data_IF_441267596821
#
_entry.id   IF_441267596821
#
_cell.length_a   1.000
_cell.length_b   1.000
_cell.length_c   1.000
_cell.angle_alpha   90.00
_cell.angle_beta   90.00
_cell.angle_gamma   90.00
#
_symmetry.space_group_name_H-M   'P 1'
#
loop_
_entity.id
_entity.type
_entity.pdbx_description
1 polymer ?
#
# COMPACT_ATOMS: atom_id res chain seq x y z
N UNK A 1 -36.89 0.25 -5.58
CA UNK A 1 -37.55 -0.99 -6.85
C UNK A 1 -37.91 -0.02 -7.99
N UNK A 2 -37.62 0.85 -8.67
CA UNK A 2 -38.11 2.08 -9.18
C UNK A 2 -38.71 1.78 -10.90
N UNK A 3 -38.35 0.45 -11.58
CA UNK A 3 -38.88 -0.02 -12.83
C UNK A 3 -40.26 -0.22 -13.05
N UNK A 4 -41.08 -0.03 -14.17
CA UNK A 4 -41.94 -0.53 -14.73
C UNK A 4 -41.57 -1.28 -16.41
N UNK A 5 -42.48 -2.36 -16.21
CA UNK A 5 -43.48 -3.17 -15.42
C UNK A 5 -42.96 -3.79 -14.60
N UNK A 6 -43.42 -3.94 -13.07
CA UNK A 6 -42.91 -5.08 -12.03
C UNK A 6 -42.70 -6.50 -13.01
N UNK A 7 -41.34 -7.15 -12.26
CA UNK A 7 -41.00 -8.42 -12.82
C UNK A 7 -40.74 -9.30 -11.29
N UNK A 8 -41.65 -10.18 -11.21
CA UNK A 8 -42.12 -11.10 -10.00
C UNK A 8 -41.27 -12.47 -10.18
N UNK A 9 -40.55 -12.95 -8.98
CA UNK A 9 -39.78 -14.14 -9.05
C UNK A 9 -41.12 -15.28 -8.49
N UNK A 10 -40.81 -16.25 -8.67
CA UNK A 10 -41.72 -17.38 -8.53
C UNK A 10 -41.47 -18.13 -6.64
N UNK A 11 -41.14 -17.02 -6.00
CA UNK A 11 -41.43 -17.17 -4.66
C UNK A 11 -43.08 -17.56 -4.37
N UNK A 12 -43.34 -18.05 -3.46
CA UNK A 12 -44.55 -17.77 -2.30
C UNK A 12 -44.53 -17.28 -0.85
N UNK A 13 -44.90 -15.89 -1.11
CA UNK A 13 -45.72 -15.10 -2.49
C UNK A 13 -44.74 -14.54 -3.39
N UNK A 14 -45.26 -14.08 -4.05
CA UNK A 14 -44.40 -13.49 -5.44
C UNK A 14 -43.54 -12.20 -5.11
N UNK A 15 -42.87 -12.08 -5.48
CA UNK A 15 -42.16 -10.75 -4.96
C UNK A 15 -41.39 -9.73 -6.14
N UNK A 16 -41.80 -8.57 -6.26
CA UNK A 16 -41.21 -8.13 -6.96
C UNK A 16 -39.53 -7.86 -7.30
N UNK A 17 -38.39 -8.35 -8.05
CA UNK A 17 -37.09 -8.73 -8.59
C UNK A 17 -37.07 -7.31 -8.42
N UNK A 18 -35.49 -7.06 -8.48
CA UNK A 18 -34.51 -5.98 -8.39
C UNK A 18 -34.19 -6.52 -9.75
N UNK A 19 -33.31 -5.03 -10.35
CA UNK A 19 -32.41 -5.55 -11.74
C UNK A 19 -31.17 -5.20 -11.08
N UNK A 20 -30.05 -6.71 -11.33
CA UNK A 20 -29.09 -6.61 -10.79
C UNK A 20 -28.20 -5.97 -12.55
N UNK A 21 -26.74 -5.55 -12.58
CA UNK A 21 -25.48 -5.77 -13.38
C UNK A 21 -24.77 -6.89 -13.24
N UNK A 22 -24.88 -7.85 -14.55
CA UNK A 22 -23.58 -8.93 -13.89
C UNK A 22 -21.99 -8.31 -14.22
N UNK A 23 -21.31 -9.08 -13.09
CA UNK A 23 -19.59 -8.85 -13.49
C UNK A 23 -19.41 -9.74 -14.00
N UNK A 24 -20.05 -10.84 -14.14
CA UNK A 24 -19.26 -11.46 -15.09
C UNK A 24 -18.33 -11.51 -16.43
N UNK A 25 -17.62 -12.48 -16.93
CA UNK A 25 -16.59 -12.10 -18.15
C UNK A 25 -17.33 -11.59 -19.38
N UNK A 26 -18.34 -12.90 -19.02
CA UNK A 26 -19.02 -13.40 -20.52
C UNK A 26 -20.08 -12.24 -20.64
N UNK A 27 -20.91 -11.71 -19.57
CA UNK A 27 -22.14 -11.25 -19.93
C UNK A 27 -21.20 -9.70 -19.10
N UNK A 28 -20.43 -9.15 -19.47
CA UNK A 28 -20.20 -7.60 -18.33
C UNK A 28 -20.97 -6.76 -18.89
N UNK A 29 -21.61 -6.02 -17.81
CA UNK A 29 -22.20 -4.73 -17.54
C UNK A 29 -23.92 -5.04 -17.91
N UNK A 30 -24.24 -6.45 -18.33
CA UNK A 30 -25.66 -7.09 -18.67
C UNK A 30 -26.27 -7.12 -17.69
N UNK A 31 -27.31 -6.35 -18.06
CA UNK A 31 -28.72 -6.28 -16.19
C UNK A 31 -29.38 -7.75 -16.82
N UNK A 32 -30.22 -8.18 -15.59
CA UNK A 32 -30.90 -9.01 -15.38
C UNK A 32 -31.59 -9.14 -14.04
N UNK A 33 -32.81 -9.92 -14.44
CA UNK A 33 -33.41 -9.88 -12.93
C UNK A 33 -33.60 -10.93 -12.49
N UNK A 34 -33.36 -10.59 -10.97
CA UNK A 34 -32.79 -12.12 -10.20
C UNK A 34 -33.60 -12.17 -8.68
N UNK A 35 -33.94 -12.91 -8.29
CA UNK A 35 -34.43 -13.09 -6.76
C UNK A 35 -33.20 -12.88 -6.29
N UNK A 36 -33.52 -12.22 -5.09
CA UNK A 36 -33.18 -11.47 -3.94
C UNK A 36 -32.12 -12.60 -3.35
N UNK A 37 -33.21 -13.90 -2.89
CA UNK A 37 -32.88 -14.98 -2.61
C UNK A 37 -32.22 -16.45 -3.08
N UNK A 38 -32.03 -16.15 -4.62
CA UNK A 38 -31.81 -16.93 -5.30
C UNK A 38 -30.23 -18.17 -4.99
N UNK A 39 -29.54 -17.28 -4.28
CA UNK A 39 -28.47 -18.25 -3.47
C UNK A 39 -28.59 -19.05 -2.62
N UNK A 40 -29.63 -18.29 -1.31
CA UNK A 40 -30.09 -18.88 0.07
C UNK A 40 -31.27 -19.08 0.13
N UNK A 41 -31.56 -20.08 -0.64
CA UNK A 41 -33.05 -21.08 -0.53
C UNK A 41 -34.37 -20.60 -1.30
N UNK A 42 -33.77 -18.94 -2.13
CA UNK A 42 -35.04 -18.88 -3.18
C UNK A 42 -35.49 -19.38 -4.05
N UNK A 43 -36.33 -18.80 -4.77
CA UNK A 43 -36.63 -19.73 -6.38
C UNK A 43 -35.96 -19.83 -7.44
N UNK A 44 -34.39 -19.14 -7.40
CA UNK A 44 -33.97 -19.39 -8.17
C UNK A 44 -34.14 -18.51 -9.53
N UNK A 45 -35.13 -17.61 -9.77
CA UNK A 45 -35.90 -17.30 -10.86
C UNK A 45 -34.41 -15.98 -11.23
N UNK A 46 -34.48 -15.64 -12.23
CA UNK A 46 -33.48 -15.18 -13.23
C UNK A 46 -33.68 -14.85 -14.54
N UNK A 47 -33.97 -13.71 -14.99
CA UNK A 47 -33.79 -13.42 -16.43
C UNK A 47 -33.62 -12.24 -17.01
N UNK A 48 -32.79 -12.35 -18.05
CA UNK A 48 -31.90 -11.47 -18.77
C UNK A 48 -32.71 -10.09 -19.50
N UNK A 49 -32.46 -8.63 -18.74
CA UNK A 49 -33.09 -7.48 -19.27
C UNK A 49 -32.53 -7.21 -20.03
N UNK A 50 -31.68 -7.29 -20.74
CA UNK A 50 -30.82 -6.53 -22.11
C UNK A 50 -30.57 -7.66 -22.88
N UNK A 51 -30.17 -7.45 -24.25
CA UNK A 51 -29.64 -8.61 -25.28
C UNK A 51 -28.39 -8.89 -24.79
N UNK A 52 -27.55 -9.78 -24.76
CA UNK A 52 -25.86 -10.10 -24.91
C UNK A 52 -25.83 -8.58 -25.75
N UNK A 53 -24.24 -8.45 -24.96
CA UNK A 53 -23.36 -7.31 -26.13
C UNK A 53 -22.40 -8.00 -27.31
N UNK A 54 -22.67 -7.09 -28.05
CA UNK A 54 -21.70 -8.21 -29.28
C UNK A 54 -20.16 -8.18 -28.80
N UNK A 55 -19.67 -9.28 -29.26
CA UNK A 55 -18.81 -10.17 -28.78
C UNK A 55 -17.69 -9.18 -28.79
N UNK A 56 -17.26 -8.12 -29.71
CA UNK A 56 -16.30 -7.45 -29.56
C UNK A 56 -16.76 -6.26 -28.30
N UNK A 57 -17.52 -6.27 -27.95
CA UNK A 57 -17.66 -5.07 -26.49
C UNK A 57 -17.17 -5.99 -25.38
N UNK A 58 -17.76 -7.33 -25.28
CA UNK A 58 -17.76 -8.27 -24.06
C UNK A 58 -16.02 -8.52 -24.42
N UNK A 59 -15.54 -9.01 -25.39
CA UNK A 59 -14.01 -9.30 -25.27
C UNK A 59 -13.53 -7.54 -24.38
N UNK A 60 -13.30 -6.14 -25.66
CA UNK A 60 -12.88 -5.49 -25.20
C UNK A 60 -12.90 -4.98 -23.46
N UNK A 61 -13.85 -4.80 -23.34
CA UNK A 61 -14.22 -4.91 -21.76
C UNK A 61 -13.13 -5.52 -20.59
N UNK A 62 -13.17 -7.08 -21.00
CA UNK A 62 -12.87 -8.21 -20.59
C UNK A 62 -11.51 -8.15 -20.69
N UNK A 63 -10.59 -7.66 -21.72
CA UNK A 63 -9.33 -7.67 -21.61
C UNK A 63 -8.89 -6.17 -21.32
N UNK A 64 -9.69 -5.25 -21.50
CA UNK A 64 -9.47 -3.63 -20.38
C UNK A 64 -9.46 -3.85 -19.32
N UNK A 65 -10.28 -4.42 -18.35
CA UNK A 65 -10.38 -5.33 -16.68
C UNK A 65 -8.83 -6.04 -16.77
N UNK A 66 -8.40 -6.82 -17.30
CA UNK A 66 -7.26 -7.83 -17.21
C UNK A 66 -6.29 -7.29 -17.48
N UNK A 67 -6.14 -6.16 -18.40
CA UNK A 67 -5.09 -4.89 -18.48
C UNK A 67 -4.86 -4.14 -16.98
N UNK A 68 -6.00 -3.71 -16.92
CA UNK A 68 -5.92 -2.71 -15.35
C UNK A 68 -5.56 -3.31 -14.15
N UNK A 69 -5.94 -4.83 -14.27
CA UNK A 69 -5.41 -5.90 -12.99
C UNK A 69 -4.12 -5.99 -12.85
N UNK A 70 -3.49 -6.22 -14.41
CA UNK A 70 -1.73 -6.70 -14.61
C UNK A 70 -0.99 -5.03 -14.35
N UNK A 71 -1.39 -3.97 -14.75
CA UNK A 71 -0.66 -2.57 -14.00
C UNK A 71 -1.21 -1.98 -12.83
N UNK A 72 -2.33 -2.51 -12.07
CA UNK A 72 -1.65 -2.66 -10.63
C UNK A 72 -0.86 -3.12 -9.95
N UNK A 73 -1.12 -5.15 -10.48
CA UNK A 73 -0.47 -5.61 -9.91
C UNK A 73 1.21 -4.92 -9.90
N UNK A 74 1.89 -4.86 -11.51
CA UNK A 74 2.68 -4.39 -11.34
C UNK A 74 3.44 -3.28 -10.64
N UNK A 75 2.52 -2.33 -10.73
CA UNK A 75 2.76 -1.28 -9.86
C UNK A 75 3.12 -0.98 -8.52
N UNK A 76 2.37 -2.36 -8.09
CA UNK A 76 2.31 -2.91 -6.60
C UNK A 76 3.61 -3.44 -5.85
N UNK A 77 4.10 -4.47 -7.30
CA UNK A 77 5.74 -5.17 -7.47
C UNK A 77 7.25 -3.58 -7.13
N UNK A 78 6.68 -3.05 -8.45
CA UNK A 78 7.30 -1.85 -7.88
C UNK A 78 7.49 -1.05 -6.70
N UNK A 79 6.09 -0.46 -6.28
CA UNK A 79 6.62 0.22 -5.23
C UNK A 79 7.01 -0.77 -4.12
N UNK A 80 6.77 -1.72 -3.89
CA UNK A 80 7.53 -2.67 -2.99
C UNK A 80 8.76 -2.65 -3.37
N UNK A 81 9.32 -2.53 -4.65
CA UNK A 81 11.08 -2.82 -5.19
C UNK A 81 11.80 -1.33 -4.46
N UNK A 82 10.95 -0.35 -5.17
CA UNK A 82 11.53 1.16 -4.46
C UNK A 82 11.69 0.88 -3.02
N UNK A 83 10.43 0.25 -2.57
CA UNK A 83 10.55 0.33 -0.63
C UNK A 83 11.73 -0.12 -0.08
N UNK A 84 11.61 -1.61 -0.71
CA UNK A 84 12.97 -2.32 -0.15
C UNK A 84 14.66 -1.88 -0.25
N UNK A 85 14.27 -1.42 -1.49
CA UNK A 85 15.58 -0.43 -2.34
C UNK A 85 15.93 0.89 -0.63
N UNK A 86 14.95 1.35 -0.96
CA UNK A 86 15.41 2.66 0.09
C UNK A 86 15.04 2.21 1.62
N UNK A 87 14.27 1.20 2.26
CA UNK A 87 14.94 0.15 3.76
C UNK A 87 16.58 0.29 3.35
N UNK A 88 16.91 -0.46 2.40
CA UNK A 88 18.06 -1.39 2.42
C UNK A 88 19.52 0.17 2.44
N UNK A 89 19.03 1.36 1.31
CA UNK A 89 19.56 2.39 1.33
C UNK A 89 19.60 3.58 3.20
N UNK A 90 19.04 3.19 3.43
CA UNK A 90 18.73 3.82 4.90
C UNK A 90 19.57 3.20 6.22
N UNK A 91 19.57 2.06 5.85
CA UNK A 91 20.20 0.65 6.89
C UNK A 91 21.94 1.41 6.61
N UNK A 92 22.00 1.21 5.33
CA UNK A 92 23.85 1.24 5.15
C UNK A 92 24.07 2.68 5.50
N UNK A 93 23.20 3.89 5.22
CA UNK A 93 23.52 5.31 6.19
C UNK A 93 23.40 5.86 7.25
N UNK A 94 22.75 4.77 8.20
CA UNK A 94 23.03 4.79 9.51
C UNK A 94 24.21 3.89 9.92
N UNK A 95 24.78 2.71 9.34
CA UNK A 95 25.85 2.37 10.05
C UNK A 95 27.07 3.09 9.75
N UNK A 96 27.40 3.99 8.16
CA UNK A 96 28.16 4.93 7.85
C UNK A 96 28.31 6.09 9.24
N UNK A 97 26.60 6.38 9.30
CA UNK A 97 26.72 7.97 10.44
C UNK A 97 27.31 7.36 11.52
N UNK A 98 27.38 6.10 11.95
CA UNK A 98 27.28 5.39 13.69
C UNK A 98 28.80 5.46 13.64
N UNK A 99 29.48 4.77 11.98
CA UNK A 99 31.06 4.41 12.31
C UNK A 99 31.79 6.05 12.31
N UNK A 100 31.14 7.23 11.87
CA UNK A 100 31.14 8.63 11.39
C UNK A 100 31.03 9.31 12.75
N UNK A 101 30.11 8.75 13.39
CA UNK A 101 30.23 9.24 14.58
C UNK A 101 30.89 9.06 15.95
N UNK A 102 31.38 7.53 15.54
CA UNK A 102 32.54 6.82 16.67
C UNK A 102 34.16 7.62 16.23
N UNK A 103 34.01 7.90 15.38
CA UNK A 103 35.05 8.47 14.86
C UNK A 103 35.34 9.56 15.02
N UNK A 104 34.33 10.49 15.66
CA UNK A 104 34.07 11.86 15.95
C UNK A 104 34.52 12.26 17.30
N UNK A 105 33.58 10.94 17.87
CA UNK A 105 34.23 11.06 19.40
C UNK A 105 35.08 10.68 19.84
N UNK A 106 36.13 9.54 19.14
CA UNK A 106 37.20 9.03 19.46
C UNK A 106 38.24 10.75 19.61
N UNK A 107 37.88 11.24 18.22
CA UNK A 107 38.81 12.76 17.98
C UNK A 107 38.54 13.75 19.09
N UNK A 108 37.21 13.74 19.45
CA UNK A 108 37.06 14.64 20.63
C UNK A 108 37.71 14.17 22.09
N UNK A 109 37.30 12.89 22.04
CA UNK A 109 38.20 12.58 23.68
C UNK A 109 39.33 12.77 23.73
N UNK A 110 40.25 12.48 22.27
CA UNK A 110 41.74 13.01 22.52
C UNK A 110 41.97 14.29 22.36
N UNK A 111 41.13 14.91 21.71
CA UNK A 111 41.57 16.62 22.28
C UNK A 111 41.20 16.97 23.55
N UNK A 112 40.08 16.32 24.04
CA UNK A 112 39.64 16.86 25.47
C UNK A 112 40.86 16.26 26.60
N UNK A 113 41.59 15.06 26.58
CA UNK A 113 42.96 14.70 27.11
C UNK A 113 43.42 15.59 26.60
N UNK A 114 44.28 15.99 25.91
CA UNK A 114 45.34 16.94 25.50
C UNK A 114 45.09 18.23 26.33
N UNK A 115 43.64 18.96 26.03
CA UNK A 115 43.43 19.80 26.67
C UNK A 115 43.73 20.10 28.63
N UNK A 116 43.31 18.88 29.15
CA UNK A 116 43.30 18.78 30.29
C UNK A 116 44.90 18.36 30.68
N UNK A 117 45.35 17.99 30.14
CA UNK A 117 46.87 17.73 30.16
C UNK A 117 47.64 18.66 30.41
N UNK A 118 47.24 20.06 29.04
CA UNK A 118 47.88 21.14 29.08
C UNK A 118 47.58 21.97 30.11
N UNK A 119 46.32 21.92 30.21
CA UNK A 119 45.70 22.98 31.64
C UNK A 119 46.48 22.73 33.27
N UNK A 120 46.74 21.26 33.07
CA UNK A 120 47.41 21.11 34.50
C UNK A 120 48.91 21.04 34.39
N UNK A 121 49.58 21.30 33.42
CA UNK A 121 50.86 21.65 32.65
C UNK A 121 50.78 23.31 33.06
N UNK A 122 49.96 23.83 32.97
CA UNK A 122 50.28 25.16 32.77
C UNK A 122 50.19 25.87 34.43
N UNK A 123 49.28 25.12 34.83
CA UNK A 123 48.93 25.19 36.20
C UNK A 123 49.84 24.89 37.33
N UNK A 124 50.70 24.19 36.83
CA UNK A 124 51.87 23.55 37.74
C UNK A 124 52.89 24.49 37.10
N UNK A 125 53.22 24.60 36.06
CA UNK A 125 54.72 25.63 35.75
C UNK A 125 54.03 27.00 36.63
N UNK A 126 52.68 27.89 36.91
CA UNK A 126 52.23 29.00 37.81
C UNK A 126 52.80 28.83 39.16
N UNK A 127 52.06 27.48 39.74
CA UNK A 127 51.95 27.52 41.00
C UNK A 127 53.71 27.06 41.61
N UNK A 128 54.88 26.70 40.28
CA UNK A 128 56.17 26.09 40.59
C UNK A 128 56.70 27.81 40.63
N UNK A 129 56.55 28.84 40.29
CA UNK A 129 56.95 30.22 39.92
C UNK A 129 56.45 30.46 41.52
N UNK A 130 54.95 30.45 42.06
CA UNK A 130 54.65 31.29 42.94
C UNK A 130 55.63 30.62 44.20
N UNK A 131 56.59 28.90 44.57
CA UNK A 131 56.63 29.05 45.46
C UNK A 131 58.24 28.85 45.26
N UNK A 132 58.92 29.27 44.11
CA UNK A 132 60.45 29.73 44.44
C UNK A 132 60.42 31.36 44.36
N UNK A 133 59.50 32.10 44.61
CA UNK A 133 59.60 33.15 45.16
C UNK A 133 59.12 33.74 46.77
#
# INVERSE_FOLDING_TARGET
>A
MDYEPPKLCHCNPPRKVPRWISWSRQNPGRRYYACVHALNGGCRFIEWHDDPLPKFFSDLIGHLRDEVWRLKGARTEDAVEEQTMTESVIVALQEQLKEKSAGADAVKTKYKTILVVFVVFVLGLVLGKFLVH
#
